data_IF_430252618393
#
_entry.id   IF_430252618393
#
_cell.length_a   1.000
_cell.length_b   1.000
_cell.length_c   1.000
_cell.angle_alpha   90.00
_cell.angle_beta   90.00
_cell.angle_gamma   90.00
#
_symmetry.space_group_name_H-M   'P 1'
#
loop_
_entity.id
_entity.type
_entity.pdbx_description
1 polymer ?
#
# COMPACT_ATOMS: atom_id res chain seq x y z
N UNK A 1 2.62 3.54 -3.46
CA UNK A 1 1.27 4.26 -2.71
C UNK A 1 0.39 2.62 -3.31
N UNK A 2 0.88 2.04 -4.10
CA UNK A 2 0.41 0.91 -4.69
C UNK A 2 0.28 -0.78 -3.77
N UNK A 3 1.54 -0.92 -2.68
CA UNK A 3 1.74 -1.34 -1.96
C UNK A 3 1.03 -1.26 -0.38
N UNK A 4 1.19 -0.18 0.42
CA UNK A 4 0.44 0.50 1.32
C UNK A 4 -0.78 0.44 1.14
N UNK A 5 -1.38 1.17 0.30
CA UNK A 5 -2.93 1.35 -0.10
C UNK A 5 -3.82 -0.75 0.02
N UNK A 6 -3.10 -1.24 -0.37
CA UNK A 6 -3.90 -2.46 -0.88
C UNK A 6 -3.42 -3.38 0.78
N UNK A 7 -2.42 -3.36 1.11
CA UNK A 7 -2.58 -4.06 2.54
C UNK A 7 -3.26 -2.97 3.13
N UNK A 8 -3.69 -1.62 3.27
CA UNK A 8 -4.49 -1.60 4.61
C UNK A 8 -6.19 -1.80 3.91
N UNK A 9 -5.86 -1.74 2.64
CA UNK A 9 -7.69 -1.99 2.27
C UNK A 9 -7.62 -3.28 2.61
N UNK A 10 -6.80 -4.18 2.30
CA UNK A 10 -7.08 -5.66 2.41
C UNK A 10 -6.93 -5.99 4.04
N UNK A 11 -6.12 -4.94 5.05
CA UNK A 11 -6.35 -5.57 6.45
C UNK A 11 -7.74 -4.66 7.15
N UNK A 12 -8.15 -3.45 6.59
CA UNK A 12 -9.03 -2.42 7.30
C UNK A 12 -10.05 -2.20 6.20
N UNK A 13 -10.40 -2.60 5.40
CA UNK A 13 -11.37 -2.24 4.16
C UNK A 13 -11.20 -0.72 3.96
N UNK A 14 -10.22 -0.18 4.07
CA UNK A 14 -10.42 1.38 3.56
C UNK A 14 -9.40 1.14 2.36
N UNK A 15 -10.41 1.35 1.44
CA UNK A 15 -10.02 1.57 -0.22
C UNK A 15 -9.46 3.06 -0.27
N UNK A 16 -9.83 4.18 0.63
CA UNK A 16 -9.58 5.84 0.51
C UNK A 16 -8.17 6.06 -0.33
N UNK A 17 -7.35 5.36 0.36
CA UNK A 17 -5.98 5.84 -0.65
C UNK A 17 -6.01 4.98 -2.13
N UNK A 18 -6.90 3.89 -2.21
CA UNK A 18 -6.55 3.10 -3.75
C UNK A 18 -7.44 4.37 -4.20
N UNK A 19 -8.49 4.61 -3.67
CA UNK A 19 -9.68 5.05 -4.65
C UNK A 19 -8.70 6.78 -5.20
N UNK A 20 -8.20 7.47 -4.48
CA UNK A 20 -7.57 8.39 -5.06
C UNK A 20 -6.59 8.41 -5.66
N UNK A 21 -5.47 6.84 -5.69
CA UNK A 21 -4.71 6.54 -7.07
C UNK A 21 -5.05 5.96 -8.22
N UNK A 22 -6.47 5.71 -8.07
CA UNK A 22 -6.95 5.33 -9.36
C UNK A 22 -7.90 6.29 -10.04
N UNK A 23 -8.10 7.53 -9.49
CA UNK A 23 -8.57 9.00 -10.40
C UNK A 23 -7.52 9.49 -10.55
N UNK A 24 -5.89 9.29 -9.87
CA UNK A 24 -4.84 9.87 -10.63
C UNK A 24 -4.00 9.47 -12.09
N UNK A 25 -4.82 7.64 -11.77
CA UNK A 25 -3.60 6.83 -13.02
C UNK A 25 -5.18 6.81 -14.33
N UNK A 26 -6.15 7.11 -13.72
CA UNK A 26 -7.21 7.59 -15.24
C UNK A 26 -6.99 8.62 -15.13
N UNK A 27 -6.43 9.86 -14.60
CA UNK A 27 -6.04 10.95 -15.29
C UNK A 27 -5.07 10.99 -16.51
N UNK A 28 -3.91 9.72 -15.74
CA UNK A 28 -2.97 9.33 -16.26
C UNK A 28 -3.01 8.65 -17.77
N UNK A 29 -3.89 7.71 -17.51
CA UNK A 29 -4.43 6.88 -18.53
C UNK A 29 -4.95 7.73 -19.63
N UNK A 30 -5.73 8.80 -19.30
CA UNK A 30 -6.20 9.50 -21.27
C UNK A 30 -5.05 10.21 -21.48
N UNK A 31 -3.96 10.80 -20.76
CA UNK A 31 -2.67 11.63 -21.57
C UNK A 31 -2.48 10.55 -22.14
N UNK A 32 -1.30 9.02 -21.94
CA UNK A 32 -0.86 7.84 -22.46
C UNK A 32 -1.84 7.34 -23.75
N UNK A 33 -3.27 7.33 -23.25
CA UNK A 33 -4.17 6.80 -24.22
C UNK A 33 -3.95 7.45 -26.03
N UNK A 34 -4.07 8.91 -25.67
CA UNK A 34 -3.65 9.71 -26.77
C UNK A 34 -2.35 9.46 -27.62
N UNK A 35 -1.25 8.78 -26.96
CA UNK A 35 0.58 8.39 -27.43
C UNK A 35 0.56 6.87 -27.78
N UNK A 36 -0.06 6.25 -26.74
CA UNK A 36 0.35 4.70 -26.76
C UNK A 36 -1.24 3.68 -27.39
N UNK A 37 -2.24 4.27 -27.24
CA UNK A 37 -3.35 4.07 -28.31
C UNK A 37 -3.94 2.77 -26.84
N UNK A 38 -4.08 1.84 -27.66
CA UNK A 38 -5.35 0.44 -27.01
C UNK A 38 -4.57 -0.10 -25.90
N UNK A 39 -2.57 -0.09 -25.76
CA UNK A 39 -1.86 -0.38 -24.89
C UNK A 39 -2.15 -0.36 -23.31
N UNK A 40 -2.89 0.86 -23.57
CA UNK A 40 -3.26 1.41 -21.85
C UNK A 40 -4.13 0.73 -21.65
N UNK A 41 -5.28 0.12 -22.19
CA UNK A 41 -5.98 -0.97 -21.28
C UNK A 41 -5.87 -2.05 -20.85
N UNK A 42 -4.90 -2.46 -21.64
CA UNK A 42 -3.99 -3.90 -21.08
C UNK A 42 -2.86 -3.73 -19.79
N UNK A 43 -2.58 -2.45 -19.72
CA UNK A 43 -2.40 -2.27 -18.19
C UNK A 43 -2.88 -2.11 -17.27
N UNK A 44 -4.48 -1.54 -16.85
CA UNK A 44 -5.53 -1.91 -16.27
C UNK A 44 -5.30 -3.77 -15.80
N UNK A 45 -4.99 -4.29 -16.83
CA UNK A 45 -4.67 -5.91 -16.08
C UNK A 45 -3.89 -6.43 -15.21
N UNK A 46 -2.87 -5.57 -15.71
CA UNK A 46 -1.53 -5.71 -15.01
C UNK A 46 -1.56 -5.09 -13.55
N UNK A 47 -1.94 -3.80 -13.09
CA UNK A 47 -2.88 -3.57 -11.91
C UNK A 47 -3.62 -4.28 -11.35
N UNK A 48 -4.88 -5.02 -12.06
CA UNK A 48 -5.23 -5.56 -10.98
C UNK A 48 -5.29 -6.56 -10.27
N UNK A 49 -4.04 -7.66 -11.56
CA UNK A 49 -3.56 -8.54 -11.18
C UNK A 49 -2.60 -8.16 -9.67
N UNK A 50 -1.48 -7.41 -9.57
CA UNK A 50 -1.00 -6.83 -9.08
C UNK A 50 -1.22 -6.64 -7.62
N UNK A 51 -2.04 -5.11 -7.88
CA UNK A 51 -2.88 -4.78 -6.56
C UNK A 51 -3.75 -5.17 -6.31
N UNK A 52 -4.80 -5.75 -6.92
CA UNK A 52 -5.86 -7.02 -6.12
C UNK A 52 -5.65 -8.16 -5.82
N UNK A 53 -4.05 -8.77 -6.06
CA UNK A 53 -3.51 -10.07 -5.52
C UNK A 53 -3.28 -9.87 -4.27
N UNK A 54 -2.38 -8.58 -4.08
CA UNK A 54 -1.82 -7.56 -2.64
C UNK A 54 -2.99 -7.88 -1.40
N UNK A 55 -3.98 -6.94 -2.24
CA UNK A 55 -5.40 -6.93 -1.26
C UNK A 55 -5.73 -8.15 -1.01
N UNK A 56 -6.07 -8.89 -2.01
CA UNK A 56 -6.81 -10.08 -1.78
C UNK A 56 -5.47 -11.12 -0.26
N UNK A 57 -4.18 -10.75 -0.97
CA UNK A 57 -3.27 -11.44 0.15
C UNK A 57 -3.25 -10.80 1.53
N UNK A 58 -3.59 -9.93 1.62
CA UNK A 58 -3.51 -9.00 2.86
C UNK A 58 -4.73 -9.42 3.49
N UNK A 59 -6.11 -9.42 2.81
CA UNK A 59 -7.31 -10.07 3.80
C UNK A 59 -6.72 -11.55 3.92
N UNK A 60 -6.48 -11.77 3.40
CA UNK A 60 -6.21 -13.72 4.55
C UNK A 60 -5.70 -13.43 4.85
N UNK A 61 -4.28 -13.07 5.53
CA UNK A 61 -3.59 -12.54 6.08
C UNK A 61 -3.98 -12.16 7.33
N UNK A 62 -5.83 -11.39 7.76
CA UNK A 62 -6.01 -10.97 8.28
C UNK A 62 -6.52 -12.04 9.46
N UNK A 63 -6.66 -13.07 9.26
CA UNK A 63 -7.24 -14.18 10.35
C UNK A 63 -6.00 -14.45 10.70
N UNK A 64 -4.78 -14.15 10.71
CA UNK A 64 -3.47 -14.14 11.41
C UNK A 64 -2.39 -13.28 12.29
N UNK A 65 -3.72 -11.93 12.54
CA UNK A 65 -3.62 -10.81 13.11
C UNK A 65 -4.67 -10.65 13.79
N UNK A 66 -3.70 -9.84 15.50
CA UNK A 66 -4.85 -10.12 16.37
C UNK A 66 -4.57 -8.06 16.28
N UNK A 67 -5.78 -8.01 17.28
CA UNK A 67 -6.58 -6.38 16.94
C UNK A 67 -5.35 -5.54 17.34
N UNK A 68 -4.54 -5.79 17.97
CA UNK A 68 -3.39 -4.33 18.52
C UNK A 68 -2.50 -4.46 17.12
N UNK A 69 -2.27 -5.77 16.44
CA UNK A 69 -1.19 -5.79 15.70
C UNK A 69 -1.76 -4.55 14.03
N UNK A 70 -3.22 -4.51 14.24
CA UNK A 70 -3.43 -4.23 12.47
C UNK A 70 -2.86 -2.07 13.06
N UNK A 71 -3.43 -1.80 13.99
CA UNK A 71 -3.32 -0.48 14.11
C UNK A 71 -1.76 -0.11 13.98
N UNK A 72 -1.04 -0.71 14.90
CA UNK A 72 0.83 -0.91 14.30
C UNK A 72 1.10 -0.93 13.42
N UNK A 73 0.50 -1.77 12.35
CA UNK A 73 0.94 -2.09 10.84
C UNK A 73 0.93 -0.58 10.23
N UNK A 74 -0.80 -0.08 10.47
CA UNK A 74 -1.43 1.09 10.04
C UNK A 74 -0.61 2.66 10.46
N UNK A 75 -0.09 2.67 11.42
CA UNK A 75 0.98 3.96 11.96
C UNK A 75 1.97 3.55 11.14
N UNK A 76 2.99 2.33 10.89
CA UNK A 76 3.80 2.53 10.07
C UNK A 76 3.96 3.15 8.93
N UNK A 77 2.68 2.41 8.41
CA UNK A 77 2.29 2.57 7.38
C UNK A 77 1.79 3.89 6.79
N UNK A 78 1.27 4.92 8.15
CA UNK A 78 1.47 6.38 7.42
C UNK A 78 2.78 6.80 7.17
N UNK A 79 3.83 6.48 8.39
CA UNK A 79 4.99 7.12 8.62
C UNK A 79 5.71 6.56 6.54
N UNK A 80 5.45 5.93 6.39
CA UNK A 80 6.25 5.42 5.00
C UNK A 80 5.45 6.54 3.61
N UNK A 81 3.85 6.13 4.21
CA UNK A 81 3.46 7.84 2.78
C UNK A 81 4.25 9.37 3.67
N UNK A 82 4.22 9.48 4.52
CA UNK A 82 5.39 10.69 5.38
C UNK A 82 6.72 10.94 4.91
N UNK A 83 7.21 9.85 4.91
CA UNK A 83 8.38 9.77 3.98
C UNK A 83 8.37 9.54 2.36
N UNK A 84 7.34 9.20 1.70
CA UNK A 84 7.44 9.12 -0.10
C UNK A 84 6.76 10.22 -0.18
N UNK A 85 6.07 11.25 0.48
CA UNK A 85 5.98 12.52 0.77
C UNK A 85 7.11 13.49 0.52
N UNK A 86 7.54 13.38 1.72
CA UNK A 86 9.07 14.39 1.50
C UNK A 86 9.89 13.79 0.46
N UNK A 87 10.06 12.81 -0.49
CA UNK A 87 10.38 12.39 -1.58
C UNK A 87 10.01 12.86 -2.84
N UNK A 88 8.46 13.13 -2.89
CA UNK A 88 7.78 13.95 -3.70
C UNK A 88 7.77 15.18 -4.27
N UNK A 89 8.37 15.65 -2.94
CA UNK A 89 8.17 17.22 -2.61
C UNK A 89 9.57 17.30 -2.86
N UNK A 90 10.61 16.41 -2.80
CA UNK A 90 11.91 17.25 -3.33
C UNK A 90 12.84 17.52 -2.29
N UNK A 91 12.49 17.77 -0.78
CA UNK A 91 12.65 17.75 0.40
C UNK A 91 14.07 17.08 0.90
N UNK A 92 13.92 15.73 0.71
CA UNK A 92 14.53 14.21 0.83
C UNK A 92 14.23 13.30 0.63
N UNK A 93 15.13 12.76 -0.16
CA UNK A 93 15.40 11.55 -1.09
C UNK A 93 15.52 10.31 0.25
N UNK A 94 14.68 10.11 0.72
CA UNK A 94 14.38 9.00 1.62
C UNK A 94 13.89 7.05 0.84
N UNK A 95 15.03 6.51 1.08
CA UNK A 95 14.71 4.89 0.26
C UNK A 95 13.50 4.08 1.11
N UNK A 96 12.34 4.79 1.04
CA UNK A 96 11.41 4.27 1.44
C UNK A 96 10.77 2.81 1.13
N UNK A 97 11.17 2.23 -0.16
CA UNK A 97 11.16 1.05 -0.32
C UNK A 97 12.37 0.22 0.34
N UNK A 98 12.94 0.28 0.94
CA UNK A 98 14.09 -0.28 1.76
C UNK A 98 12.88 -0.59 3.07
N UNK A 99 12.26 0.44 3.65
CA UNK A 99 11.87 0.54 5.03
C UNK A 99 10.42 -0.33 4.42
N UNK A 100 10.10 -0.99 3.57
CA UNK A 100 8.59 -1.71 3.71
C UNK A 100 8.57 -2.89 4.32
N UNK A 101 9.54 -3.56 5.06
CA UNK A 101 10.05 -4.84 5.64
C UNK A 101 9.46 -4.33 6.77
N UNK A 102 9.27 -2.97 7.25
CA UNK A 102 8.91 -2.90 8.32
C UNK A 102 7.75 -2.88 9.12
N UNK A 103 6.58 -3.21 8.28
CA UNK A 103 4.98 -3.11 8.13
C UNK A 103 5.15 -5.09 8.67
N UNK A 104 6.04 -5.41 7.91
CA UNK A 104 6.12 -6.76 8.81
C UNK A 104 6.35 -7.27 9.94
N UNK A 105 7.43 -6.16 10.55
CA UNK A 105 7.86 -6.00 11.88
C UNK A 105 7.28 -5.57 12.96
N UNK A 106 6.30 -5.11 12.60
CA UNK A 106 5.01 -4.57 13.64
C UNK A 106 4.43 -6.06 14.28
N UNK A 107 3.88 -6.55 13.39
CA UNK A 107 3.28 -7.63 14.02
C UNK A 107 3.46 -8.58 14.97
N UNK A 108 5.35 -8.53 14.64
CA UNK A 108 6.29 -9.55 15.61
C UNK A 108 6.19 -8.95 16.59
N UNK A 109 6.34 -7.74 16.41
CA UNK A 109 7.00 -6.55 17.86
C UNK A 109 5.87 -7.03 19.25
N UNK A 110 4.84 -6.77 17.85
CA UNK A 110 3.55 -6.78 19.00
C UNK A 110 3.33 -8.54 19.64
N UNK A 111 3.15 -9.43 18.98
CA UNK A 111 3.30 -10.77 18.87
C UNK A 111 4.54 -10.99 20.49
N UNK A 112 5.80 -10.30 20.42
CA UNK A 112 6.72 -10.19 21.43
C UNK A 112 6.51 -9.83 22.96
N UNK A 113 5.84 -8.13 22.31
CA UNK A 113 5.15 -7.90 23.49
C UNK A 113 4.29 -8.13 24.49
N UNK A 114 3.44 -8.95 23.67
CA UNK A 114 1.74 -9.35 24.54
C UNK A 114 2.59 -10.91 25.42
N UNK A 115 3.41 -11.20 24.94
CA UNK A 115 4.11 -12.66 25.55
C UNK A 115 4.97 -11.87 26.83
N UNK A 116 5.28 -10.64 27.07
CA UNK A 116 6.32 -10.47 28.19
C UNK A 116 5.77 -9.38 29.05
N UNK A 117 3.50 -8.75 28.81
CA UNK A 117 3.68 -8.50 29.63
C UNK A 117 1.46 -9.22 29.61
#
# INVERSE_FOLDING_TARGET
MTIMGSIQDGLTGDFSTLAVKSMLDGFAALAFASSLGWGVIVAALTVLIYQGGLTLGAGLAKALLTDPMVPEMTAIGGVLIVGIGLALLEIKRLRVANLLPAIFIAPIAVALASRLF
#
